data_IF_835711791023
#
_entry.id   IF_835711791023
#
_cell.length_a   1.000
_cell.length_b   1.000
_cell.length_c   1.000
_cell.angle_alpha   90.00
_cell.angle_beta   90.00
_cell.angle_gamma   90.00
#
_symmetry.space_group_name_H-M   'P 1'
#
loop_
_entity.id
_entity.type
_entity.pdbx_description
1 polymer ?
#
# COMPACT_ATOMS: atom_id res chain seq x y z
N UNK A 1 30.27 66.21 -7.20
CA UNK A 1 30.22 66.07 -6.15
C UNK A 1 28.82 65.10 -5.69
N UNK A 2 28.77 63.96 -5.39
CA UNK A 2 27.61 63.35 -5.14
C UNK A 2 26.32 63.26 -6.25
N UNK A 3 25.97 62.28 -7.35
CA UNK A 3 24.77 61.92 -7.74
C UNK A 3 24.27 60.57 -6.44
N UNK A 4 22.97 61.23 -6.44
CA UNK A 4 21.81 59.81 -5.76
C UNK A 4 20.75 58.80 -6.95
N UNK A 5 21.10 58.20 -6.91
CA UNK A 5 20.02 56.76 -7.87
C UNK A 5 18.45 57.08 -8.68
N UNK A 6 18.58 56.46 -9.95
CA UNK A 6 17.36 56.41 -9.91
C UNK A 6 16.74 55.25 -9.56
N UNK A 7 15.10 55.11 -9.11
CA UNK A 7 14.58 53.77 -8.77
C UNK A 7 13.97 53.11 -9.98
N UNK A 8 14.23 52.44 -10.05
CA UNK A 8 13.19 51.34 -11.68
C UNK A 8 12.14 51.19 -11.18
N UNK A 9 11.42 51.69 -12.11
CA UNK A 9 9.75 51.10 -11.81
C UNK A 9 9.14 49.80 -12.65
N UNK A 10 9.03 48.90 -11.94
CA UNK A 10 8.94 47.67 -12.50
C UNK A 10 7.56 47.27 -12.18
N UNK A 11 6.55 47.44 -12.83
CA UNK A 11 5.47 46.72 -12.73
C UNK A 11 4.95 46.31 -14.04
N UNK A 12 5.92 44.62 -14.21
CA UNK A 12 5.42 43.86 -14.80
C UNK A 12 4.11 43.05 -14.74
N UNK A 13 3.27 43.86 -14.95
CA UNK A 13 1.64 42.78 -14.94
C UNK A 13 1.39 41.34 -14.96
N UNK A 14 1.10 40.63 -14.50
CA UNK A 14 0.82 39.36 -14.71
C UNK A 14 -0.58 38.95 -15.94
N UNK A 15 -1.22 39.69 -16.35
CA UNK A 15 -2.03 39.87 -17.54
C UNK A 15 -1.55 39.60 -18.98
N UNK A 16 -0.46 40.03 -18.73
CA UNK A 16 0.20 39.65 -20.42
C UNK A 16 0.21 38.58 -21.20
N UNK A 17 -0.08 37.45 -19.97
CA UNK A 17 0.46 35.77 -20.58
C UNK A 17 -1.00 35.07 -20.70
N UNK A 18 -1.75 35.72 -20.60
CA UNK A 18 -2.96 34.89 -20.95
C UNK A 18 -4.19 35.51 -22.33
N UNK A 19 -3.94 34.34 -23.50
CA UNK A 19 -4.67 35.15 -24.82
C UNK A 19 -5.77 34.28 -24.57
N UNK A 20 -6.98 34.88 -24.85
CA UNK A 20 -8.13 33.86 -24.93
C UNK A 20 -8.47 33.02 -25.86
N UNK A 21 -7.75 33.47 -27.22
CA UNK A 21 -7.72 32.08 -28.97
C UNK A 21 -7.03 31.45 -28.40
N UNK A 22 -6.01 31.55 -27.26
CA UNK A 22 -5.13 29.95 -26.82
C UNK A 22 -6.18 29.10 -26.62
N UNK A 23 -6.83 29.37 -25.88
CA UNK A 23 -8.01 28.01 -25.26
C UNK A 23 -8.77 27.73 -26.62
N UNK A 24 -9.24 27.95 -27.23
CA UNK A 24 -10.19 27.82 -28.33
C UNK A 24 -9.16 27.05 -29.49
N UNK A 25 -8.12 27.40 -29.59
CA UNK A 25 -6.82 27.04 -30.38
C UNK A 25 -6.72 25.26 -29.91
N UNK A 26 -6.97 25.06 -28.52
CA UNK A 26 -6.64 23.97 -27.58
C UNK A 26 -7.73 23.19 -27.54
N UNK A 27 -9.19 23.97 -27.20
CA UNK A 27 -10.10 22.99 -28.02
C UNK A 27 -9.74 22.06 -29.06
N UNK A 28 -9.46 22.66 -30.01
CA UNK A 28 -8.88 22.38 -31.48
C UNK A 28 -7.89 21.71 -31.14
N UNK A 29 -6.91 21.23 -29.93
CA UNK A 29 -5.63 20.47 -30.35
C UNK A 29 -6.03 19.49 -29.10
N UNK A 30 -6.69 19.45 -28.32
CA UNK A 30 -7.02 18.67 -27.72
C UNK A 30 -7.66 17.59 -28.27
N UNK A 31 -8.54 17.78 -29.84
CA UNK A 31 -8.91 16.51 -30.92
C UNK A 31 -7.32 15.75 -31.48
N UNK A 32 -6.56 16.17 -31.00
CA UNK A 32 -5.27 15.50 -31.50
C UNK A 32 -5.37 14.03 -30.41
N UNK A 33 -6.32 13.06 -30.98
CA UNK A 33 -6.59 11.90 -29.92
C UNK A 33 -5.34 10.89 -30.31
N UNK A 34 -3.92 11.33 -29.34
CA UNK A 34 -3.73 9.57 -28.93
C UNK A 34 -4.08 8.68 -29.09
N UNK A 35 -3.86 7.65 -29.96
CA UNK A 35 -4.60 6.54 -29.78
C UNK A 35 -4.05 6.10 -28.23
N UNK A 36 -4.89 5.47 -27.60
CA UNK A 36 -4.51 5.08 -26.57
C UNK A 36 -4.42 3.47 -27.17
N UNK A 37 -2.97 3.10 -26.62
CA UNK A 37 -2.11 1.97 -26.65
C UNK A 37 -3.26 0.92 -26.71
N UNK A 38 -3.66 0.28 -27.23
CA UNK A 38 -4.71 -0.95 -27.74
C UNK A 38 -3.99 -2.36 -26.40
N UNK A 39 -2.90 -2.25 -26.40
CA UNK A 39 -1.96 -3.43 -25.28
C UNK A 39 -2.09 -2.80 -24.14
N UNK A 40 -2.39 -1.87 -23.73
CA UNK A 40 -2.42 -1.39 -22.35
C UNK A 40 -3.30 -2.11 -21.31
N UNK A 41 -2.70 -3.21 -21.20
CA UNK A 41 -3.57 -3.95 -19.96
C UNK A 41 -4.40 -3.53 -19.25
N UNK A 42 -5.55 -4.11 -18.52
CA UNK A 42 -6.80 -3.13 -17.71
C UNK A 42 -6.74 -4.05 -17.08
N UNK A 43 -6.19 -3.65 -15.41
CA UNK A 43 -6.02 -4.56 -14.37
C UNK A 43 -8.07 -4.81 -13.82
N UNK A 44 -7.87 -6.23 -13.80
CA UNK A 44 -9.68 -6.87 -13.16
C UNK A 44 -9.41 -7.39 -12.04
N UNK A 45 -10.39 -7.84 -11.15
CA UNK A 45 -10.47 -8.35 -9.92
C UNK A 45 -10.34 -10.16 -10.38
N UNK A 46 -10.77 -10.11 -11.92
CA UNK A 46 -10.35 -11.54 -12.69
C UNK A 46 -9.11 -12.33 -12.92
N UNK A 47 -8.21 -11.12 -12.49
CA UNK A 47 -6.73 -11.32 -12.85
C UNK A 47 -6.27 -11.61 -11.54
N UNK A 48 -6.71 -11.50 -10.65
CA UNK A 48 -6.41 -12.50 -9.17
C UNK A 48 -7.01 -13.83 -9.09
N UNK A 49 -8.73 -13.99 -9.66
CA UNK A 49 -9.02 -15.11 -9.70
C UNK A 49 -8.28 -16.38 -10.45
N UNK A 50 -7.53 -16.02 -11.15
CA UNK A 50 -7.15 -16.95 -12.37
C UNK A 50 -5.79 -17.13 -11.80
N UNK A 51 -5.37 -16.82 -10.29
CA UNK A 51 -4.02 -17.44 -9.90
C UNK A 51 -3.99 -18.59 -9.15
N UNK A 52 -3.47 -19.59 -9.51
CA UNK A 52 -2.30 -20.23 -8.34
C UNK A 52 -2.64 -20.17 -7.18
N UNK A 53 -3.36 -20.21 -5.79
CA UNK A 53 -3.11 -19.92 -4.52
C UNK A 53 -3.20 -20.85 -3.75
N UNK A 54 -2.45 -20.94 -1.86
CA UNK A 54 -2.97 -21.95 -1.35
C UNK A 54 -4.03 -21.87 -1.13
N UNK A 55 -4.85 -22.69 -0.63
CA UNK A 55 -6.12 -23.00 -0.16
C UNK A 55 -6.18 -22.79 1.54
N UNK A 56 -6.75 -20.99 1.50
CA UNK A 56 -7.19 -20.76 2.55
C UNK A 56 -7.97 -21.57 3.95
N UNK A 57 -8.85 -21.99 3.35
CA UNK A 57 -9.94 -22.44 3.83
C UNK A 57 -9.47 -23.65 4.47
N UNK A 58 -8.73 -24.17 4.48
CA UNK A 58 -7.84 -25.25 5.27
C UNK A 58 -7.85 -24.66 6.81
N UNK A 59 -8.17 -23.58 7.15
CA UNK A 59 -8.31 -22.85 8.52
C UNK A 59 -9.94 -23.49 9.39
N UNK A 60 -10.86 -23.26 8.19
CA UNK A 60 -11.96 -23.99 8.79
C UNK A 60 -11.91 -25.38 8.52
N UNK A 61 -11.91 -26.20 7.56
CA UNK A 61 -11.29 -27.23 7.25
C UNK A 61 -10.97 -28.16 8.40
N UNK A 62 -10.13 -27.41 9.43
CA UNK A 62 -9.62 -28.24 10.51
C UNK A 62 -10.64 -28.63 11.31
N UNK A 63 -10.80 -29.69 12.02
CA UNK A 63 -12.08 -30.02 12.64
C UNK A 63 -12.04 -30.32 14.30
N UNK A 64 -10.85 -30.22 14.51
CA UNK A 64 -9.99 -30.27 15.71
C UNK A 64 -9.24 -29.01 16.44
N UNK A 65 -8.93 -28.47 17.47
CA UNK A 65 -8.37 -28.00 17.94
C UNK A 65 -6.84 -28.27 18.29
N UNK A 66 -6.31 -29.61 17.78
CA UNK A 66 -4.80 -29.65 18.11
C UNK A 66 -4.40 -29.34 16.79
N UNK A 67 -5.47 -29.44 15.55
CA UNK A 67 -4.70 -29.73 14.44
C UNK A 67 -4.97 -27.87 14.49
N UNK A 68 -5.28 -26.94 14.38
CA UNK A 68 -5.28 -25.63 14.27
C UNK A 68 -3.83 -25.40 15.36
N UNK A 69 -3.63 -25.78 16.57
CA UNK A 69 -2.47 -25.39 17.00
C UNK A 69 -1.13 -25.99 16.42
N UNK A 70 -0.88 -27.09 15.59
CA UNK A 70 -0.43 -27.33 14.44
C UNK A 70 0.06 -26.59 13.52
N UNK A 71 -1.05 -26.41 12.63
CA UNK A 71 -0.73 -24.88 11.77
C UNK A 71 -0.01 -23.79 12.41
N UNK A 72 -0.81 -23.31 14.30
CA UNK A 72 -0.02 -22.08 14.42
C UNK A 72 1.33 -22.51 15.03
N UNK A 73 1.85 -23.34 15.08
CA UNK A 73 2.92 -23.86 15.43
C UNK A 73 3.89 -23.70 14.66
N UNK A 74 3.56 -24.12 13.42
CA UNK A 74 4.31 -23.95 11.69
C UNK A 74 4.46 -23.06 11.99
N UNK A 75 3.30 -22.11 11.80
CA UNK A 75 3.29 -20.41 11.09
C UNK A 75 4.37 -19.09 12.04
N UNK A 76 4.66 -19.74 13.57
CA UNK A 76 4.88 -18.82 14.01
C UNK A 76 6.09 -19.65 14.46
N UNK A 77 6.75 -20.59 14.16
CA UNK A 77 8.43 -20.76 14.37
C UNK A 77 8.99 -20.28 12.88
N UNK A 78 7.91 -20.00 11.86
CA UNK A 78 8.72 -19.19 10.50
C UNK A 78 8.86 -17.82 10.71
N UNK A 79 8.29 -17.20 12.15
CA UNK A 79 9.02 -16.16 12.39
C UNK A 79 10.16 -16.13 13.28
N UNK A 80 10.36 -17.15 14.27
CA UNK A 80 11.74 -16.92 15.08
C UNK A 80 12.35 -18.21 14.98
N UNK A 81 12.25 -18.97 13.91
CA UNK A 81 13.45 -20.02 13.98
C UNK A 81 13.98 -20.74 12.84
N UNK A 82 12.81 -20.73 11.89
CA UNK A 82 13.40 -21.65 10.84
C UNK A 82 12.14 -21.37 10.05
N UNK A 83 12.96 -21.15 8.67
CA UNK A 83 11.74 -20.66 8.01
C UNK A 83 11.52 -21.75 6.35
N UNK A 84 10.61 -22.43 6.34
CA UNK A 84 10.25 -23.52 5.23
C UNK A 84 9.10 -22.52 3.88
N UNK A 85 8.36 -23.18 2.85
CA UNK A 85 7.55 -22.79 2.13
C UNK A 85 6.14 -23.22 2.49
N UNK A 86 6.58 -24.54 3.29
CA UNK A 86 5.17 -25.21 3.92
C UNK A 86 4.48 -23.96 5.24
N UNK A 87 5.65 -23.54 5.70
CA UNK A 87 5.55 -22.76 7.31
C UNK A 87 5.37 -21.39 7.09
N UNK A 88 5.50 -20.98 5.65
CA UNK A 88 5.17 -19.63 4.97
C UNK A 88 3.22 -20.10 4.51
N UNK A 89 3.02 -20.77 4.30
CA UNK A 89 1.83 -21.22 3.97
C UNK A 89 1.12 -21.52 4.90
N UNK A 90 1.24 -22.38 5.87
CA UNK A 90 0.48 -22.23 7.30
C UNK A 90 0.80 -20.74 7.57
N UNK A 91 1.38 -20.00 8.06
CA UNK A 91 1.37 -18.49 8.38
C UNK A 91 0.27 -17.82 7.23
N UNK A 92 0.00 -18.09 6.16
CA UNK A 92 -1.26 -17.76 5.61
C UNK A 92 -2.46 -18.10 5.76
N UNK A 93 -2.69 -19.56 5.95
CA UNK A 93 -3.53 -20.39 6.40
C UNK A 93 -3.86 -19.80 8.02
N UNK A 94 -2.79 -19.54 9.10
CA UNK A 94 -2.87 -19.11 10.24
C UNK A 94 -3.86 -17.40 10.30
N UNK A 95 -3.58 -16.89 8.99
CA UNK A 95 -3.84 -15.02 8.81
C UNK A 95 -5.22 -15.27 8.01
N UNK A 96 -5.54 -16.00 7.86
CA UNK A 96 -6.93 -16.51 7.00
C UNK A 96 -8.08 -16.59 8.27
N UNK A 97 -7.33 -17.29 9.39
CA UNK A 97 -7.74 -17.67 10.74
C UNK A 97 -8.02 -16.62 11.25
N UNK A 98 -7.72 -15.07 11.42
CA UNK A 98 -7.82 -13.83 12.09
C UNK A 98 -9.18 -13.80 12.50
N UNK A 99 -9.44 -13.72 13.78
CA UNK A 99 -10.81 -13.73 14.82
C UNK A 99 -11.49 -12.17 14.58
N UNK A 100 -12.89 -12.59 14.89
CA UNK A 100 -13.69 -11.29 14.63
C UNK A 100 -13.35 -10.37 15.76
N UNK A 101 -13.41 -8.78 15.48
CA UNK A 101 -13.38 -8.31 17.06
C UNK A 101 -14.94 -7.80 17.18
N UNK A 102 -15.83 -8.91 16.85
CA UNK A 102 -17.09 -8.70 16.64
C UNK A 102 -18.03 -10.09 17.21
N UNK A 103 -17.52 -11.13 16.65
CA UNK A 103 -17.80 -12.38 17.39
C UNK A 103 -16.17 -13.42 17.69
N UNK A 104 -16.08 -13.45 18.79
CA UNK A 104 -14.94 -14.46 19.27
C UNK A 104 -14.97 -15.80 18.76
N UNK A 105 -15.98 -16.34 18.04
CA UNK A 105 -16.14 -17.43 17.89
C UNK A 105 -16.12 -17.44 15.71
N UNK A 106 -16.19 -16.32 15.79
CA UNK A 106 -16.11 -16.22 14.14
C UNK A 106 -14.89 -15.95 13.66
N UNK A 107 -14.24 -16.16 12.60
CA UNK A 107 -13.10 -15.50 11.60
C UNK A 107 -13.68 -14.19 10.87
N UNK A 108 -13.02 -13.26 10.62
CA UNK A 108 -12.59 -12.06 9.90
C UNK A 108 -13.09 -12.48 8.59
N UNK A 109 -12.77 -13.47 8.37
CA UNK A 109 -13.04 -14.02 6.76
C UNK A 109 -13.97 -15.01 6.20
N UNK A 110 -14.70 -15.59 7.61
CA UNK A 110 -15.65 -16.61 8.06
C UNK A 110 -16.57 -16.32 6.38
N UNK A 111 -16.79 -17.17 5.94
CA UNK A 111 -18.14 -17.22 4.84
C UNK A 111 -17.66 -16.07 3.45
N UNK A 112 -16.70 -16.07 3.26
CA UNK A 112 -15.49 -14.81 2.19
C UNK A 112 -15.21 -16.12 1.27
N UNK A 113 -14.78 -17.24 1.58
CA UNK A 113 -14.17 -18.05 0.90
C UNK A 113 -14.37 -17.93 -0.31
N UNK A 114 -15.70 -18.26 -0.67
CA UNK A 114 -16.80 -18.58 -2.24
C UNK A 114 -16.40 -17.24 -2.94
N UNK A 115 -16.67 -16.04 -2.33
CA UNK A 115 -16.12 -15.09 -3.59
C UNK A 115 -14.64 -14.72 -3.62
N UNK A 116 -13.79 -14.88 -2.74
CA UNK A 116 -12.25 -14.65 -2.86
C UNK A 116 -11.47 -15.66 -3.69
N UNK A 117 -12.19 -17.05 -3.17
CA UNK A 117 -11.11 -18.29 -3.98
C UNK A 117 -10.75 -18.11 -5.45
N UNK A 118 -9.30 -18.71 -5.57
CA UNK A 118 -8.93 -18.50 -6.90
C UNK A 118 -9.24 -19.95 -7.83
N UNK A 119 -9.30 -20.23 -8.88
CA UNK A 119 -9.29 -21.07 -9.47
C UNK A 119 -8.85 -22.14 -9.37
N UNK A 120 -7.41 -22.00 -9.18
CA UNK A 120 -6.54 -23.45 -8.76
C UNK A 120 -6.65 -23.26 -7.58
N UNK A 121 -6.09 -24.19 -6.36
CA UNK A 121 -6.16 -24.02 -5.40
C UNK A 121 -4.53 -25.30 -4.98
N UNK A 122 -3.62 -24.97 -4.28
CA UNK A 122 -2.53 -25.84 -3.50
C UNK A 122 -2.68 -25.63 -2.27
N UNK A 123 -2.83 -27.18 -1.41
CA UNK A 123 -2.85 -27.58 -0.14
C UNK A 123 -1.56 -27.19 0.24
N UNK A 124 -1.42 -25.94 1.62
CA UNK A 124 -0.20 -25.81 2.42
C UNK A 124 0.35 -26.89 2.81
N UNK A 125 0.13 -28.10 3.25
CA UNK A 125 0.83 -29.62 3.42
C UNK A 125 1.53 -29.91 2.40
N UNK A 126 1.35 -29.97 1.32
CA UNK A 126 2.13 -30.19 -0.24
C UNK A 126 2.90 -29.26 -0.47
N UNK A 127 3.14 -28.17 0.40
CA UNK A 127 4.17 -26.70 0.01
C UNK A 127 5.55 -27.89 0.14
N UNK A 128 6.68 -27.80 0.12
CA UNK A 128 8.36 -28.19 0.39
C UNK A 128 8.60 -27.44 1.93
N UNK A 129 8.72 -28.65 2.95
CA UNK A 129 9.00 -28.17 4.13
C UNK A 129 10.53 -28.21 4.51
N UNK A 130 11.28 -28.26 3.43
CA UNK A 130 12.76 -28.11 2.96
C UNK A 130 13.10 -26.83 3.86
N UNK A 131 13.67 -26.55 4.87
CA UNK A 131 14.32 -25.62 5.80
C UNK A 131 15.39 -24.70 4.96
N UNK A 132 14.71 -23.52 4.71
CA UNK A 132 15.31 -22.32 3.55
C UNK A 132 16.29 -21.28 4.25
N UNK A 133 16.11 -21.10 5.79
CA UNK A 133 16.84 -20.34 6.80
C UNK A 133 16.23 -21.07 8.10
N UNK A 134 17.57 -20.85 8.85
CA UNK A 134 17.53 -21.01 10.84
C UNK A 134 18.28 -20.13 10.46
N UNK A 135 17.32 -19.43 12.08
CA UNK A 135 18.20 -18.05 13.07
C UNK A 135 19.26 -18.93 13.38
N UNK A 136 20.31 -17.97 13.40
CA UNK A 136 21.70 -18.06 14.12
C UNK A 136 21.21 -18.06 15.62
N UNK A 137 20.41 -17.56 16.05
CA UNK A 137 20.53 -17.13 17.78
C UNK A 137 19.81 -19.14 18.18
N UNK A 138 19.13 -19.41 16.72
CA UNK A 138 18.85 -20.58 17.42
C UNK A 138 20.16 -21.79 17.82
N UNK A 139 20.10 -22.22 18.96
CA UNK A 139 21.24 -23.27 19.72
C UNK A 139 20.57 -24.11 19.74
N UNK A 140 21.62 -25.66 19.60
CA UNK A 140 21.01 -26.88 20.29
C UNK A 140 21.93 -26.94 21.25
N UNK A 141 21.66 -27.64 22.48
CA UNK A 141 19.68 -26.95 22.73
C UNK A 141 19.44 -25.58 23.03
N UNK A 142 18.33 -25.46 22.49
CA UNK A 142 17.93 -24.35 23.06
C UNK A 142 17.13 -24.23 24.32
N UNK A 143 17.46 -22.84 24.77
CA UNK A 143 17.68 -22.37 26.27
C UNK A 143 16.00 -22.31 26.63
N UNK A 144 15.54 -22.44 27.69
CA UNK A 144 13.71 -22.58 28.14
C UNK A 144 13.41 -21.35 27.45
N UNK A 145 14.41 -20.30 28.12
CA UNK A 145 13.84 -19.07 26.71
C UNK A 145 13.12 -18.37 25.99
N UNK A 146 13.81 -19.14 24.92
CA UNK A 146 13.60 -19.52 23.38
C UNK A 146 12.80 -20.58 23.02
N UNK A 147 12.38 -21.53 23.85
CA UNK A 147 10.96 -22.06 23.24
C UNK A 147 10.19 -21.49 23.79
N UNK A 148 9.09 -21.21 22.73
CA UNK A 148 7.80 -20.56 22.63
C UNK A 148 7.13 -21.48 23.18
N UNK A 149 7.13 -22.06 24.71
CA UNK A 149 6.03 -22.71 25.23
C UNK A 149 4.75 -22.63 24.53
N UNK A 150 4.37 -23.20 23.24
CA UNK A 150 3.41 -23.20 22.73
C UNK A 150 2.31 -23.95 24.11
N UNK A 151 2.32 -23.88 24.84
CA UNK A 151 1.24 -24.82 26.05
C UNK A 151 0.27 -23.85 26.19
N UNK A 152 -1.07 -23.95 25.59
CA UNK A 152 -2.19 -23.32 26.33
C UNK A 152 -2.58 -23.48 27.91
N UNK A 153 -1.70 -22.40 28.49
CA UNK A 153 -1.68 -22.29 29.95
C UNK A 153 -3.08 -21.60 30.31
N UNK A 154 -4.05 -21.17 28.83
CA UNK A 154 -5.00 -20.24 30.06
C UNK A 154 -6.70 -21.10 28.36
N UNK A 155 -7.16 -20.07 28.28
CA UNK A 155 -8.43 -19.79 27.41
C UNK A 155 -7.98 -20.56 25.60
N UNK A 156 -7.83 -21.23 25.38
CA UNK A 156 -7.22 -21.63 24.19
C UNK A 156 -7.50 -20.73 22.57
N UNK A 157 -8.66 -20.17 23.12
CA UNK A 157 -9.56 -19.41 21.83
C UNK A 157 -8.49 -18.20 21.97
N UNK A 158 -8.24 -17.21 23.28
CA UNK A 158 -7.70 -15.59 23.12
C UNK A 158 -5.94 -16.88 22.51
N UNK A 159 -5.36 -17.33 23.15
CA UNK A 159 -4.20 -18.01 22.30
C UNK A 159 -4.25 -17.98 20.95
N UNK A 160 -5.04 -19.06 20.27
CA UNK A 160 -5.75 -19.08 18.85
C UNK A 160 -5.62 -17.35 18.10
N UNK A 161 -6.31 -16.62 18.94
CA UNK A 161 -6.95 -15.10 18.24
C UNK A 161 -5.48 -14.57 18.50
N UNK A 162 -4.32 -14.76 19.44
CA UNK A 162 -3.00 -14.03 19.12
C UNK A 162 -2.03 -14.56 17.93
N UNK A 163 -2.18 -15.77 17.69
CA UNK A 163 -1.35 -16.25 16.82
C UNK A 163 -1.64 -15.66 15.56
N UNK A 164 -3.45 -15.81 15.21
CA UNK A 164 -3.86 -15.41 13.94
C UNK A 164 -3.39 -14.17 13.97
N UNK A 165 -3.53 -13.48 14.50
CA UNK A 165 -3.09 -11.68 14.70
C UNK A 165 -2.20 -11.26 14.81
N UNK A 166 -1.13 -11.89 14.31
CA UNK A 166 0.53 -11.75 14.34
C UNK A 166 0.58 -12.50 13.48
N UNK A 167 0.15 -13.43 12.81
CA UNK A 167 0.02 -14.10 11.05
C UNK A 167 -0.07 -13.14 10.45
N UNK A 168 -1.14 -12.33 10.72
CA UNK A 168 -2.28 -11.45 9.45
C UNK A 168 -1.53 -10.21 9.75
N UNK A 169 -0.48 -9.90 10.83
CA UNK A 169 0.05 -8.81 10.98
C UNK A 169 1.65 -8.67 9.70
N UNK A 170 2.03 -9.54 9.83
CA UNK A 170 3.03 -9.96 9.10
C UNK A 170 2.95 -10.28 7.69
N UNK A 171 1.70 -10.00 6.84
CA UNK A 171 0.94 -10.42 5.27
C UNK A 171 1.80 -8.86 4.80
N UNK A 172 2.03 -7.74 5.78
CA UNK A 172 2.57 -6.79 5.24
C UNK A 172 3.54 -6.40 4.90
N UNK A 173 4.55 -7.57 4.89
CA UNK A 173 6.34 -8.12 4.48
C UNK A 173 6.16 -7.97 3.08
N UNK A 174 4.33 -8.83 2.23
CA UNK A 174 4.58 -8.93 1.10
C UNK A 174 5.19 -7.23 0.22
N UNK A 175 5.16 -6.17 0.79
CA UNK A 175 5.37 -4.58 0.08
C UNK A 175 6.15 -4.16 1.06
N UNK A 176 6.11 -4.19 2.68
CA UNK A 176 6.90 -3.63 3.56
C UNK A 176 8.42 -4.07 3.79
N UNK A 177 9.74 -3.16 4.14
CA UNK A 177 10.78 -4.04 4.49
C UNK A 177 10.68 -4.16 6.19
N UNK A 178 11.45 -5.51 6.12
CA UNK A 178 11.84 -5.91 6.92
C UNK A 178 12.30 -5.17 8.65
N UNK A 179 12.95 -4.58 8.06
CA UNK A 179 13.01 -3.67 9.36
C UNK A 179 11.73 -2.83 10.28
N UNK A 180 11.04 -2.33 9.06
CA UNK A 180 10.29 -1.89 9.11
C UNK A 180 9.00 -2.48 10.07
N UNK A 181 8.66 -4.04 9.64
CA UNK A 181 7.76 -4.59 10.42
C UNK A 181 8.65 -4.79 11.76
N UNK A 182 9.46 -5.05 12.26
CA UNK A 182 10.47 -4.93 13.45
C UNK A 182 10.23 -3.73 14.72
N UNK A 183 10.04 -2.96 13.49
CA UNK A 183 9.64 -1.13 14.31
C UNK A 183 8.55 -1.04 14.55
N UNK A 184 7.16 -1.57 14.03
CA UNK A 184 5.71 -1.59 13.81
C UNK A 184 5.43 -2.73 15.14
N UNK A 185 6.24 -4.00 15.19
CA UNK A 185 5.82 -4.63 16.27
C UNK A 185 5.50 -4.27 17.86
N UNK A 186 6.60 -3.08 18.03
CA UNK A 186 6.54 -2.85 19.62
C UNK A 186 5.27 -2.06 19.92
N UNK A 187 4.51 -1.81 18.51
CA UNK A 187 3.05 -1.08 18.93
C UNK A 187 2.14 -2.22 19.00
N UNK A 188 1.94 -3.30 18.15
CA UNK A 188 1.14 -4.80 18.20
C UNK A 188 0.26 -4.64 19.65
N UNK A 189 1.17 -4.89 21.12
CA UNK A 189 0.22 -4.74 22.31
C UNK A 189 -1.07 -4.08 22.26
N UNK A 190 -0.51 -2.92 21.34
CA UNK A 190 -1.05 -1.51 21.67
C UNK A 190 -2.70 -1.71 21.02
N UNK A 191 -2.26 -1.99 19.60
CA UNK A 191 -3.39 -2.15 18.92
C UNK A 191 -4.17 -3.19 19.03
N UNK A 192 -3.52 -4.63 19.31
CA UNK A 192 -4.86 -5.63 19.62
C UNK A 192 -5.58 -5.60 20.73
N UNK A 193 -4.84 -4.30 21.95
CA UNK A 193 -6.24 -3.73 22.88
C UNK A 193 -6.77 -3.33 22.41
N UNK A 194 -6.80 -2.11 21.47
CA UNK A 194 -7.36 -1.64 21.04
C UNK A 194 -8.83 -2.36 20.61
N UNK A 195 -8.58 -3.22 19.69
CA UNK A 195 -9.68 -4.30 19.07
C UNK A 195 -10.33 -4.89 19.96
N UNK A 196 -9.49 -5.94 20.43
CA UNK A 196 -10.07 -7.27 21.15
C UNK A 196 -10.78 -6.57 22.69
N UNK A 197 -10.03 -5.23 23.34
CA UNK A 197 -10.20 -5.23 24.95
C UNK A 197 -9.91 -6.18 25.47
N UNK A 198 -8.52 -6.40 25.57
CA UNK A 198 -7.71 -7.83 26.07
C UNK A 198 -6.11 -7.40 25.66
N UNK A 199 -4.98 -7.63 26.59
CA UNK A 199 -3.93 -7.86 26.15
C UNK A 199 -4.03 -9.49 25.34
N UNK A 200 -2.24 -9.14 24.98
CA UNK A 200 -1.67 -10.54 24.14
C UNK A 200 -1.15 -11.71 25.15
N UNK A 201 -1.74 -12.65 24.56
CA UNK A 201 -1.94 -14.02 25.28
C UNK A 201 -0.35 -14.19 25.53
N UNK A 202 0.80 -14.12 24.92
CA UNK A 202 2.07 -14.46 24.50
C UNK A 202 2.51 -13.20 23.87
N UNK A 203 3.86 -13.15 23.74
CA UNK A 203 4.78 -11.92 22.63
C UNK A 203 5.81 -12.55 21.95
N UNK A 204 6.01 -12.31 21.03
CA UNK A 204 7.11 -13.31 20.20
C UNK A 204 8.25 -12.30 20.12
N UNK A 205 9.34 -12.79 20.17
CA UNK A 205 11.00 -12.12 19.41
C UNK A 205 11.15 -12.70 18.17
N UNK A 206 10.88 -11.46 17.64
CA UNK A 206 11.09 -11.88 15.54
C UNK A 206 12.86 -12.21 15.77
N UNK A 207 12.82 -13.22 14.43
CA UNK A 207 14.13 -13.23 14.05
C UNK A 207 14.05 -12.44 12.93
N UNK A 208 15.02 -11.44 12.67
CA UNK A 208 15.38 -10.98 11.59
C UNK A 208 15.96 -11.49 10.21
N UNK A 209 16.50 -12.51 10.81
CA UNK A 209 16.93 -13.74 9.27
C UNK A 209 15.94 -14.31 8.49
N UNK A 210 14.60 -14.60 9.64
CA UNK A 210 13.39 -15.29 9.32
C UNK A 210 12.43 -14.28 8.29
N UNK A 211 12.75 -13.15 8.79
CA UNK A 211 11.29 -12.37 8.36
C UNK A 211 12.24 -11.72 7.09
N UNK A 212 13.63 -11.81 6.71
CA UNK A 212 14.03 -11.80 5.87
C UNK A 212 13.68 -12.53 4.49
N UNK A 213 13.93 -13.90 5.25
CA UNK A 213 13.48 -14.85 4.20
C UNK A 213 12.22 -14.79 4.08
N UNK A 214 11.49 -14.93 4.72
CA UNK A 214 9.46 -15.09 4.64
C UNK A 214 9.20 -13.93 3.75
N UNK A 215 9.65 -12.28 3.46
CA UNK A 215 9.96 -11.25 2.69
C UNK A 215 10.08 -11.81 1.41
N UNK A 216 11.02 -12.48 1.50
CA UNK A 216 11.61 -12.89 -0.16
C UNK A 216 10.80 -13.99 -0.77
N UNK A 217 10.41 -14.99 0.26
CA UNK A 217 9.03 -15.79 -0.70
C UNK A 217 7.28 -15.47 -1.03
N UNK A 218 7.55 -14.07 0.01
CA UNK A 218 6.03 -13.26 -0.53
C UNK A 218 6.50 -12.15 -1.94
N UNK A 219 7.60 -12.19 -1.84
CA UNK A 219 7.76 -11.18 -3.34
C UNK A 219 7.87 -12.18 -3.78
N UNK A 220 8.68 -13.53 -4.39
CA UNK A 220 9.43 -13.89 -5.01
C UNK A 220 9.18 -15.69 -5.52
N UNK A 221 8.25 -16.37 -4.10
CA UNK A 221 7.38 -17.70 -4.50
C UNK A 221 6.19 -16.65 -5.44
N UNK A 222 5.98 -17.50 -6.02
CA UNK A 222 4.68 -16.91 -7.38
C UNK A 222 3.55 -17.69 -6.53
N UNK A 223 3.64 -18.87 -5.89
CA UNK A 223 2.18 -19.54 -5.31
C UNK A 223 1.70 -18.47 -3.79
N UNK A 224 3.29 -18.06 -3.15
CA UNK A 224 2.60 -17.61 -2.13
C UNK A 224 2.66 -16.46 -2.39
N UNK A 225 2.92 -15.50 -3.29
CA UNK A 225 2.62 -14.44 -3.64
C UNK A 225 1.69 -14.35 -3.83
N UNK A 226 0.95 -14.66 -4.73
CA UNK A 226 -0.53 -14.79 -5.30
C UNK A 226 -1.74 -14.62 -4.36
N UNK A 227 -1.28 -16.27 -2.96
CA UNK A 227 -2.15 -16.21 -2.23
C UNK A 227 -2.11 -15.33 -0.93
N UNK A 228 -1.71 -14.04 -1.29
CA UNK A 228 -2.15 -12.74 -0.97
C UNK A 228 -3.51 -12.14 -1.38
N UNK A 229 -3.90 -12.54 -2.71
CA UNK A 229 -5.19 -12.13 -3.33
C UNK A 229 -6.52 -12.42 -3.18
N UNK A 230 -6.61 -13.73 -2.30
CA UNK A 230 -7.78 -13.72 -1.68
C UNK A 230 -8.09 -13.32 -0.62
N UNK A 231 -7.27 -12.27 0.37
CA UNK A 231 -7.73 -11.54 1.40
C UNK A 231 -7.89 -10.16 0.78
N UNK A 232 -7.27 -9.58 -0.31
CA UNK A 232 -7.16 -8.54 -0.94
C UNK A 232 -8.65 -9.03 -1.67
N UNK A 233 -9.81 -9.61 -2.21
CA UNK A 233 -10.55 -9.88 -2.77
C UNK A 233 -12.24 -9.99 -1.55
N UNK A 234 -11.63 -10.75 -0.40
CA UNK A 234 -12.95 -10.75 0.80
C UNK A 234 -12.31 -9.38 1.45
N UNK A 235 -11.14 -8.37 1.65
CA UNK A 235 -11.66 -7.10 2.00
C UNK A 235 -12.99 -6.58 1.48
N UNK A 236 -13.16 -6.61 0.12
CA UNK A 236 -13.89 -5.95 -0.72
C UNK A 236 -15.59 -5.91 0.00
N UNK A 237 -15.82 -7.22 0.33
CA UNK A 237 -16.91 -7.59 0.74
C UNK A 237 -17.36 -7.42 2.34
N UNK A 238 -15.95 -7.00 2.70
CA UNK A 238 -16.05 -6.42 4.51
C UNK A 238 -17.05 -5.15 4.71
N UNK A 239 -17.32 -4.51 3.77
CA UNK A 239 -17.93 -3.05 3.93
C UNK A 239 -18.76 -3.16 4.86
N UNK A 240 -19.65 -4.32 5.39
CA UNK A 240 -20.53 -3.83 6.44
C UNK A 240 -20.29 -4.24 7.79
N UNK A 241 -19.14 -4.46 8.03
CA UNK A 241 -18.53 -4.39 9.28
C UNK A 241 -17.49 -3.43 9.63
N UNK A 242 -17.77 -2.46 10.25
CA UNK A 242 -16.68 -1.32 10.54
C UNK A 242 -15.10 -1.86 11.49
N UNK A 243 -15.65 -2.56 12.23
CA UNK A 243 -14.17 -3.36 13.02
C UNK A 243 -13.07 -4.09 12.78
N UNK A 244 -13.94 -5.35 11.68
CA UNK A 244 -13.55 -6.19 11.15
C UNK A 244 -12.89 -5.60 9.85
N UNK A 245 -13.08 -4.66 8.94
CA UNK A 245 -12.40 -3.73 8.23
C UNK A 245 -11.36 -3.30 9.00
N UNK A 246 -11.97 -2.30 9.97
CA UNK A 246 -10.44 -1.47 10.72
C UNK A 246 -9.01 -2.53 10.68
N UNK A 247 -9.41 -3.59 11.46
CA UNK A 247 -8.53 -4.79 12.06
C UNK A 247 -7.68 -4.89 10.87
N UNK A 248 -8.43 -5.26 9.73
CA UNK A 248 -7.09 -5.66 8.09
C UNK A 248 -6.57 -4.44 7.76
N UNK A 249 -7.62 -3.21 7.86
CA UNK A 249 -6.78 -1.98 7.29
C UNK A 249 -5.55 -1.69 8.52
N UNK A 250 -5.44 -1.97 9.63
CA UNK A 250 -4.40 -1.59 10.55
C UNK A 250 -3.32 -2.46 9.56
N UNK A 251 -3.64 -4.25 9.97
CA UNK A 251 -2.65 -5.23 9.98
C UNK A 251 -2.20 -5.01 8.81
N UNK A 252 -2.47 -4.74 7.27
CA UNK A 252 -1.98 -5.24 6.54
C UNK A 252 -2.48 -4.46 4.97
N UNK A 253 -3.92 -4.38 5.22
CA UNK A 253 -4.29 -3.55 3.56
C UNK A 253 -3.91 -2.09 3.21
N UNK A 254 -3.73 -1.07 4.67
CA UNK A 254 -2.79 -0.26 4.08
C UNK A 254 -1.72 0.05 3.12
N UNK A 255 -0.70 -1.02 4.31
CA UNK A 255 0.58 -1.58 3.37
C UNK A 255 0.48 -1.68 2.06
N UNK A 256 -0.50 -2.63 1.83
CA UNK A 256 -0.50 -2.94 0.39
C UNK A 256 -0.75 -2.50 -0.98
N UNK A 257 -1.69 -1.75 -0.03
CA UNK A 257 -1.88 -0.85 -1.59
C UNK A 257 -1.17 0.37 -1.71
N UNK A 258 -1.37 0.44 -3.16
CA UNK A 258 -0.45 1.54 -3.89
C UNK A 258 1.65 1.60 -3.88
N UNK A 259 1.67 -0.21 -4.22
CA UNK A 259 2.74 -0.11 -3.66
C UNK A 259 3.57 0.36 -4.94
N UNK A 260 5.12 1.38 -4.89
CA UNK A 260 5.51 1.84 -5.79
C UNK A 260 4.67 2.93 -6.46
N UNK A 261 3.63 3.21 -5.85
CA UNK A 261 2.46 4.39 -6.99
C UNK A 261 2.73 5.72 -6.36
N UNK A 262 4.20 6.13 -5.32
CA UNK A 262 4.26 7.20 -4.69
C UNK A 262 4.23 8.52 -4.76
N UNK A 263 4.14 8.36 -6.62
CA UNK A 263 3.70 9.63 -7.37
C UNK A 263 2.02 10.13 -7.44
N UNK A 264 1.74 8.64 -7.53
CA UNK A 264 0.10 8.97 -7.67
C UNK A 264 -0.44 9.24 -6.25
N UNK A 265 0.00 8.69 -5.49
CA UNK A 265 -0.53 9.27 -3.96
C UNK A 265 -0.22 10.55 -3.52
N UNK A 266 1.15 10.90 -4.17
CA UNK A 266 1.31 12.64 -3.57
C UNK A 266 0.10 13.15 -4.40
N UNK A 267 0.01 13.12 -5.88
CA UNK A 267 -0.63 14.03 -6.91
C UNK A 267 -2.17 14.10 -6.25
N UNK A 268 -2.21 12.91 -6.11
CA UNK A 268 -4.38 13.28 -5.39
C UNK A 268 -4.15 13.65 -4.12
N UNK A 269 -3.52 13.85 -3.68
CA UNK A 269 -3.13 14.39 -1.89
C UNK A 269 -3.22 15.77 -2.27
N UNK A 270 -1.63 15.80 -3.09
CA UNK A 270 -1.57 17.64 -3.41
C UNK A 270 -2.97 18.55 -4.03
N UNK A 271 -3.30 17.58 -4.97
CA UNK A 271 -4.21 18.32 -5.98
C UNK A 271 -5.45 18.67 -4.63
N UNK A 272 -5.95 17.36 -4.03
CA UNK A 272 -6.86 17.73 -3.05
C UNK A 272 -6.36 18.74 -2.00
N UNK A 273 -5.53 19.20 -1.39
CA UNK A 273 -5.07 20.13 -0.10
C UNK A 273 -5.04 20.98 -1.17
N UNK A 274 -4.64 21.49 -2.15
CA UNK A 274 -4.32 22.67 -2.92
C UNK A 274 -6.01 22.95 -3.38
N UNK A 275 -7.05 22.02 -3.26
CA UNK A 275 -8.36 22.48 -3.88
C UNK A 275 -8.74 22.33 -5.20
N UNK A 276 -7.82 21.87 -6.28
CA UNK A 276 -7.50 22.01 -7.80
C UNK A 276 -8.10 20.66 -8.54
N UNK A 277 -9.26 20.85 -9.81
CA UNK A 277 -9.48 19.81 -10.73
C UNK A 277 -8.06 19.44 -10.54
N UNK A 278 -8.14 17.70 -10.74
CA UNK A 278 -7.03 16.83 -11.48
C UNK A 278 -6.68 17.06 -12.87
N UNK A 279 -7.52 17.77 -13.70
CA UNK A 279 -7.09 18.10 -15.00
C UNK A 279 -5.81 19.62 -14.82
N UNK A 280 -6.32 20.41 -14.10
CA UNK A 280 -6.01 21.55 -13.98
C UNK A 280 -4.67 21.22 -13.43
N UNK A 281 -4.17 20.33 -12.39
CA UNK A 281 -3.35 20.13 -11.14
C UNK A 281 -2.15 19.40 -12.06
N UNK A 282 -2.78 18.07 -13.78
CA UNK A 282 -1.60 17.74 -13.93
C UNK A 282 -1.39 18.90 -15.27
N UNK A 283 -2.14 19.65 -15.35
CA UNK A 283 -1.69 21.24 -16.23
C UNK A 283 -0.43 22.20 -16.04
N UNK A 284 -0.43 22.66 -14.85
CA UNK A 284 0.50 23.33 -14.08
C UNK A 284 2.22 21.87 -13.93
N UNK A 285 1.85 21.26 -13.79
CA UNK A 285 2.72 19.88 -13.34
C UNK A 285 3.48 19.51 -14.72
N UNK A 286 3.38 20.36 -15.78
CA UNK A 286 3.65 19.85 -17.37
C UNK A 286 5.07 19.99 -17.37
N UNK A 287 5.90 18.54 -17.36
CA UNK A 287 7.84 18.60 -17.64
C UNK A 287 7.46 17.51 -18.48
N UNK A 288 8.92 17.97 -19.60
CA UNK A 288 9.16 16.59 -20.34
C UNK A 288 9.31 15.06 -19.46
N UNK A 289 10.21 15.46 -18.29
CA UNK A 289 10.66 14.09 -17.62
C UNK A 289 9.15 13.79 -17.02
N UNK A 290 8.23 14.43 -16.73
CA UNK A 290 6.85 14.26 -16.10
C UNK A 290 5.76 13.49 -16.71
N UNK A 291 5.76 14.06 -18.47
CA UNK A 291 4.29 13.38 -19.03
C UNK A 291 4.29 12.00 -19.08
N UNK A 292 5.10 11.37 -18.75
CA UNK A 292 4.68 9.77 -18.77
C UNK A 292 3.97 9.28 -17.86
N UNK A 293 4.24 9.54 -16.92
CA UNK A 293 3.82 9.77 -15.63
C UNK A 293 2.73 10.41 -15.28
N UNK A 294 2.72 11.47 -15.64
CA UNK A 294 1.27 12.61 -15.36
C UNK A 294 0.10 11.81 -16.42
N UNK A 295 0.66 11.41 -17.92
CA UNK A 295 -0.39 10.59 -18.42
C UNK A 295 -1.01 9.20 -18.01
N UNK A 296 0.16 8.69 -17.29
CA UNK A 296 -0.92 7.08 -16.53
C UNK A 296 -1.66 7.66 -15.36
N UNK A 297 -1.13 8.93 -14.38
CA UNK A 297 -2.33 9.28 -13.31
C UNK A 297 -3.67 9.64 -13.91
N UNK A 298 -3.71 10.19 -15.38
CA UNK A 298 -4.78 10.50 -16.04
C UNK A 298 -5.67 8.95 -16.28
N UNK A 299 -4.86 8.11 -16.85
CA UNK A 299 -5.43 6.96 -17.37
C UNK A 299 -6.34 6.21 -16.42
N UNK A 300 -5.22 6.25 -15.33
CA UNK A 300 -6.06 5.27 -13.89
C UNK A 300 -6.99 6.35 -13.41
N UNK A 301 -6.84 7.59 -12.96
CA UNK A 301 -8.07 8.48 -12.82
C UNK A 301 -9.69 7.91 -13.56
N UNK A 302 -9.42 8.16 -14.54
CA UNK A 302 -10.40 7.56 -16.24
C UNK A 302 -10.86 6.34 -16.16
N UNK A 303 -9.75 5.30 -15.80
CA UNK A 303 -10.22 3.79 -16.02
C UNK A 303 -10.87 3.15 -14.34
N UNK A 304 -10.24 3.62 -13.51
CA UNK A 304 -10.67 3.25 -12.32
C UNK A 304 -11.48 3.90 -11.27
N UNK A 305 -11.70 5.32 -11.19
CA UNK A 305 -12.00 6.26 -10.50
C UNK A 305 -12.79 6.97 -11.32
N UNK A 306 -13.49 7.13 -12.49
CA UNK A 306 -14.14 7.82 -13.04
C UNK A 306 -15.33 8.08 -11.99
N UNK A 307 -16.04 8.69 -11.80
CA UNK A 307 -17.59 8.74 -11.21
C UNK A 307 -18.99 8.20 -11.93
N UNK A 308 -18.25 8.44 -13.30
CA UNK A 308 -19.48 8.29 -14.01
C UNK A 308 -19.38 6.05 -14.64
N UNK A 309 -18.24 5.74 -14.03
CA UNK A 309 -18.02 4.25 -14.04
C UNK A 309 -19.55 3.57 -13.12
N UNK A 310 -19.86 2.64 -13.99
CA UNK A 310 -21.14 2.04 -13.41
C UNK A 310 -20.53 1.20 -11.69
N UNK A 311 -21.28 0.50 -10.80
CA UNK A 311 -21.01 -0.14 -10.08
C UNK A 311 -20.01 -1.07 -10.23
N UNK A 312 -21.14 -2.19 -11.36
CA UNK A 312 -20.25 -3.12 -11.82
C UNK A 312 -18.89 -3.00 -11.82
N UNK A 313 -18.73 -2.46 -13.01
CA UNK A 313 -17.31 -1.93 -13.82
C UNK A 313 -16.09 -1.41 -12.51
N UNK A 314 -16.79 -0.52 -11.23
CA UNK A 314 -16.10 -0.07 -10.10
C UNK A 314 -15.83 -1.37 -9.65
N UNK A 315 -16.75 -2.28 -9.37
CA UNK A 315 -16.57 -3.56 -8.43
C UNK A 315 -15.60 -4.19 -9.04
N UNK A 316 -15.61 -4.14 -10.18
CA UNK A 316 -14.89 -5.34 -10.86
C UNK A 316 -12.91 -4.75 -10.93
N UNK A 317 -12.92 -4.14 -11.09
CA UNK A 317 -11.56 -3.47 -10.83
C UNK A 317 -10.91 -2.76 -9.22
N UNK A 318 -11.47 -2.58 -8.36
CA UNK A 318 -11.19 -2.01 -7.33
C UNK A 318 -10.18 -2.58 -6.66
N UNK A 319 -9.64 -3.94 -7.11
CA UNK A 319 -8.43 -3.93 -6.35
C UNK A 319 -6.89 -3.56 -6.91
N UNK A 320 -7.15 -2.81 -7.94
CA UNK A 320 -6.03 -2.10 -9.08
C UNK A 320 -5.24 -1.48 -8.36
N UNK A 321 -5.41 -1.21 -7.06
CA UNK A 321 -3.74 -0.08 -6.10
C UNK A 321 -3.22 -1.57 -5.37
N UNK A 322 -3.71 -2.46 -5.81
CA UNK A 322 -2.39 -4.16 -5.46
C UNK A 322 -2.18 -4.34 -6.63
N UNK A 323 -2.04 -4.43 -7.67
CA UNK A 323 -1.93 -4.47 -8.66
C UNK A 323 -0.10 -4.89 -9.00
N UNK A 324 0.12 -4.36 -8.64
CA UNK A 324 1.61 -3.94 -8.18
C UNK A 324 2.80 -5.58 -7.72
N UNK A 325 1.61 -5.78 -6.65
CA UNK A 325 2.11 -6.95 -6.11
C UNK A 325 2.37 -8.02 -6.85
N UNK A 326 1.49 -8.16 -7.79
CA UNK A 326 1.43 -9.18 -8.59
C UNK A 326 1.91 -9.63 -10.11
N UNK A 327 2.13 -8.42 -10.72
CA UNK A 327 2.96 -7.09 -11.79
C UNK A 327 3.36 -6.13 -11.29
N UNK A 328 4.89 -6.46 -11.66
CA UNK A 328 5.36 -5.09 -11.25
C UNK A 328 5.72 -4.49 -12.46
N UNK A 329 5.31 -4.58 -13.76
CA UNK A 329 5.52 -3.92 -14.99
C UNK A 329 4.01 -2.85 -14.91
N UNK A 330 2.53 -3.29 -14.46
CA UNK A 330 1.70 -2.78 -14.21
C UNK A 330 1.96 -1.26 -13.30
N UNK A 331 1.76 -0.42 -14.58
CA UNK A 331 1.75 1.19 -14.36
C UNK A 331 3.31 1.40 -13.64
N UNK A 332 4.01 0.42 -14.31
CA UNK A 332 5.50 0.92 -14.52
C UNK A 332 5.95 2.11 -14.78
N UNK A 333 5.40 3.46 -15.67
CA UNK A 333 5.82 4.86 -15.58
C UNK A 333 5.89 5.53 -14.27
N UNK A 334 4.83 5.32 -13.13
CA UNK A 334 4.96 5.55 -12.00
C UNK A 334 5.64 5.05 -10.79
N UNK A 335 6.49 4.05 -11.36
CA UNK A 335 7.50 3.46 -10.17
C UNK A 335 7.73 4.48 -9.97
N UNK A 336 8.54 5.27 -8.14
CA UNK A 336 9.32 5.83 -8.16
C UNK A 336 10.98 6.02 -8.98
N UNK A 337 11.55 5.04 -8.93
CA UNK A 337 12.89 5.08 -9.85
C UNK A 337 12.86 5.22 -11.21
N UNK A 338 11.66 5.15 -12.45
CA UNK A 338 11.04 5.61 -13.44
C UNK A 338 10.67 6.85 -13.64
N UNK A 339 10.19 7.28 -12.35
CA UNK A 339 9.27 8.65 -12.80
C UNK A 339 10.01 9.76 -11.61
N UNK A 340 11.64 9.75 -11.50
CA UNK A 340 12.43 10.37 -10.31
C UNK A 340 11.70 11.74 -10.30
N UNK A 341 11.39 12.88 -11.09
CA UNK A 341 11.68 13.83 -11.15
C UNK A 341 10.01 14.76 -10.78
N UNK A 342 8.89 13.66 -11.57
CA UNK A 342 7.76 13.79 -10.87
C UNK A 342 7.53 13.61 -9.17
N UNK A 343 8.00 12.51 -8.93
CA UNK A 343 7.69 12.16 -7.57
C UNK A 343 8.11 13.22 -6.81
N UNK A 344 9.59 13.14 -6.77
CA UNK A 344 10.49 14.79 -5.96
C UNK A 344 9.83 15.47 -6.30
N UNK A 345 9.04 15.95 -7.13
CA UNK A 345 8.85 17.79 -7.17
C UNK A 345 7.10 17.45 -6.42
N UNK A 346 6.52 16.58 -6.81
CA UNK A 346 5.08 16.19 -5.68
C UNK A 346 5.30 15.61 -4.72
N UNK A 347 6.63 15.42 -4.16
CA UNK A 347 6.89 15.11 -2.22
C UNK A 347 7.43 16.55 -2.09
N UNK A 348 8.04 17.71 -2.58
CA UNK A 348 8.31 18.68 -1.99
C UNK A 348 7.07 19.58 -2.39
N UNK A 349 6.01 19.41 -2.82
CA UNK A 349 5.09 20.37 -3.25
C UNK A 349 4.50 19.70 -1.69
N UNK A 350 4.53 18.60 -1.47
CA UNK A 350 3.61 17.86 -0.26
C UNK A 350 3.88 18.39 1.03
N UNK A 351 5.24 18.26 1.01
CA UNK A 351 5.71 19.33 2.16
C UNK A 351 5.95 20.48 2.60
N UNK A 352 5.72 21.97 1.57
CA UNK A 352 5.40 22.98 1.10
C UNK A 352 4.26 23.43 1.62
N UNK A 353 3.28 22.06 1.26
CA UNK A 353 1.08 22.66 1.37
C UNK A 353 1.56 21.97 2.79
N UNK A 354 2.36 20.48 3.33
CA UNK A 354 1.89 20.15 4.90
C UNK A 354 2.82 20.56 5.81
N UNK A 355 3.82 21.69 5.59
CA UNK A 355 4.48 22.19 6.63
C UNK A 355 3.90 23.14 7.31
N UNK A 356 2.32 23.07 7.29
CA UNK A 356 1.83 23.69 8.41
C UNK A 356 0.75 23.08 9.48
N UNK A 357 0.93 21.90 9.27
CA UNK A 357 -0.14 21.01 9.94
C UNK A 357 0.75 20.06 11.04
N UNK A 358 1.34 19.73 11.79
CA UNK A 358 1.54 19.09 12.88
C UNK A 358 0.66 18.01 13.64
N UNK A 359 0.08 17.12 12.83
CA UNK A 359 -1.07 16.24 13.57
C UNK A 359 -1.49 15.63 12.18
N UNK A 360 -1.50 13.78 12.35
CA UNK A 360 -1.98 13.17 11.79
C UNK A 360 -0.89 12.22 10.43
N UNK A 361 -0.67 11.63 11.07
CA UNK A 361 0.57 10.33 9.96
C UNK A 361 -0.53 9.94 9.09
N UNK A 362 0.49 10.09 7.28
CA UNK A 362 0.24 9.40 6.57
C UNK A 362 1.29 10.20 5.45
N UNK A 363 1.86 8.81 5.01
CA UNK A 363 2.66 8.78 3.46
C UNK A 363 3.36 9.97 2.84
N UNK A 364 3.46 11.54 3.40
CA UNK A 364 3.72 12.79 2.71
C UNK A 364 4.48 13.69 2.41
N UNK A 365 5.68 12.82 3.49
CA UNK A 365 6.88 13.69 3.86
C UNK A 365 7.88 13.54 2.57
N UNK A 366 8.58 13.98 2.18
CA UNK A 366 9.77 13.87 0.97
C UNK A 366 10.96 13.38 1.52
N UNK A 367 11.49 13.25 2.88
CA UNK A 367 11.60 13.21 3.83
C UNK A 367 12.15 11.39 3.90
N UNK A 368 10.56 10.84 4.14
CA UNK A 368 9.83 9.55 4.15
C UNK A 368 10.33 8.43 2.69
N UNK A 369 10.82 9.36 1.73
CA UNK A 369 10.74 8.31 0.36
C UNK A 369 12.39 8.11 0.25
N UNK A 370 13.19 7.08 1.13
CA UNK A 370 14.26 7.01 0.81
C UNK A 370 14.80 7.06 -0.75
N UNK A 371 14.01 6.35 -1.36
CA UNK A 371 14.55 6.55 -2.83
C UNK A 371 14.57 7.73 -3.50
N UNK A 372 14.26 8.63 -2.85
CA UNK A 372 14.31 10.00 -3.82
C UNK A 372 15.07 11.32 -3.13
N UNK A 373 15.53 10.87 -1.59
CA UNK A 373 16.47 11.74 -0.83
C UNK A 373 17.79 12.39 -1.81
N UNK A 374 18.37 11.32 -2.29
CA UNK A 374 19.59 11.48 -3.10
C UNK A 374 19.43 12.70 -4.03
N UNK A 375 18.32 12.66 -4.61
CA UNK A 375 17.99 13.61 -5.93
C UNK A 375 17.51 14.61 -5.76
N UNK A 376 17.03 14.65 -4.73
CA UNK A 376 15.92 15.77 -3.86
C UNK A 376 17.28 16.72 -3.28
N UNK A 377 18.62 15.90 -2.79
CA UNK A 377 19.60 16.96 -2.17
C UNK A 377 19.81 17.72 -3.13
N UNK A 378 20.35 16.86 -4.00
CA UNK A 378 20.95 17.58 -5.61
C UNK A 378 20.11 18.82 -6.60
N UNK A 379 18.91 18.60 -6.46
CA UNK A 379 18.18 19.26 -6.71
C UNK A 379 17.47 20.29 -6.10
N UNK A 380 17.55 20.43 -5.48
CA UNK A 380 16.35 21.25 -4.25
C UNK A 380 16.24 22.76 -4.51
N UNK A 381 17.30 23.43 -5.25
CA UNK A 381 16.81 25.08 -5.07
C UNK A 381 15.57 25.32 -6.71
N UNK A 382 15.95 23.89 -7.84
CA UNK A 382 15.41 24.01 -8.91
C UNK A 382 13.57 23.43 -8.39
N UNK A 383 13.71 22.21 -7.75
CA UNK A 383 12.42 21.25 -7.58
C UNK A 383 11.77 22.61 -6.27
N UNK A 384 12.08 23.36 -5.63
CA UNK A 384 11.28 23.94 -4.34
C UNK A 384 10.71 25.78 -5.10
N UNK A 385 11.80 25.89 -6.42
CA UNK A 385 11.65 26.97 -7.30
C UNK A 385 10.15 26.91 -7.82
N UNK A 386 10.43 25.24 -8.94
CA UNK A 386 9.02 24.75 -9.18
C UNK A 386 7.85 24.48 -8.68
N UNK A 387 8.04 24.02 -7.19
CA UNK A 387 7.41 23.96 -6.16
C UNK A 387 6.14 25.25 -5.90
N UNK A 388 6.89 26.12 -5.80
CA UNK A 388 6.61 27.63 -5.20
C UNK A 388 5.70 27.92 -6.59
N UNK A 389 5.66 27.79 -7.66
CA UNK A 389 5.16 28.38 -8.82
C UNK A 389 3.80 27.59 -8.94
N UNK A 390 4.02 26.23 -9.13
CA UNK A 390 2.80 25.27 -8.71
C UNK A 390 2.10 25.76 -7.74
N UNK A 391 2.33 25.76 -6.88
CA UNK A 391 1.32 26.08 -5.49
C UNK A 391 0.63 27.52 -5.66
N UNK A 392 1.64 28.49 -6.26
CA UNK A 392 0.90 29.95 -6.13
C UNK A 392 -0.13 30.27 -7.23
N UNK A 393 0.05 29.70 -8.34
CA UNK A 393 -1.05 29.30 -9.91
C UNK A 393 -1.92 28.39 -9.07
N UNK A 394 -1.58 27.33 -8.03
CA UNK A 394 -3.16 26.72 -8.23
C UNK A 394 -3.83 28.00 -6.75
N UNK A 395 -3.14 28.89 -6.42
CA UNK A 395 -3.77 29.53 -5.34
C UNK A 395 -4.48 30.71 -6.08
N UNK A 396 -4.05 31.45 -7.07
CA UNK A 396 -4.96 32.23 -8.07
C UNK A 396 -5.78 31.60 -8.81
N UNK A 397 -5.75 30.21 -9.12
CA UNK A 397 -7.33 29.80 -10.03
C UNK A 397 -8.42 29.59 -8.82
N UNK A 398 -7.89 29.12 -7.73
CA UNK A 398 -8.66 29.29 -6.67
C UNK A 398 -9.80 30.41 -6.13
N UNK A 399 -9.03 31.57 -6.40
CA UNK A 399 -9.05 32.96 -5.91
C UNK A 399 -10.40 33.37 -7.24
N UNK A 400 -9.48 33.36 -8.83
CA UNK A 400 -10.85 33.46 -9.64
C UNK A 400 -11.83 32.38 -10.14
N UNK A 401 -11.60 31.35 -9.40
CA UNK A 401 -12.88 30.53 -9.28
C UNK A 401 -14.14 30.87 -7.99
N UNK A 402 -13.87 31.22 -7.57
CA UNK A 402 -14.21 32.12 -6.21
C UNK A 402 -14.91 33.49 -6.44
N UNK A 403 -14.48 34.41 -7.12
CA UNK A 403 -14.70 35.69 -7.36
C UNK A 403 -15.90 35.64 -8.85
N UNK A 404 -16.17 34.26 -9.22
CA UNK A 404 -16.89 34.23 -10.31
C UNK A 404 -18.69 32.93 -9.83
N UNK A 405 -18.73 33.20 -9.14
CA UNK A 405 -19.52 32.87 -7.89
C UNK A 405 -20.16 33.63 -7.13
#
# INVERSE_FOLDING_TARGET
MATSPNEPDDTLSASSFFNPHLMKKWEALSSVRHKPNPNKVVWTNEMLKDRKVINLDAWNQVGTFDERIQIIREALTSLTTEVSVRSVGALMVCAWGLVSCENPNESVFGGLWESSKARELEEYTRLSDGILCKSSRWRSPPDDKDLILFTTTGNGLNWVRTACFYCAAVLRLATMEHDALVKAWSYLPEHYQSFYKAPLEFSLSLDHECLKCLRRLLQKSTTIRNSVAPFLLAFQELSGCSKNRAICKTLFESHLGFTGLHAYTLFISNATKLAVPHHVFRHVLRHHAAEEGLETIMEILKRYEDPSLDEGDRKSKCTWIYSRIFDSDMFGSLQTKRCVFLAALLAVIADTIGGTSSSGGGSGQASNIKQLQGYIQNNQDDLHLWAGRIIAFCKEFNEKESTKK
#
